data_IF_497607416637
#
_entry.id   IF_497607416637
#
_cell.length_a   1.000
_cell.length_b   1.000
_cell.length_c   1.000
_cell.angle_alpha   90.00
_cell.angle_beta   90.00
_cell.angle_gamma   90.00
#
_symmetry.space_group_name_H-M   'P 1'
#
loop_
_entity.id
_entity.type
_entity.pdbx_description
1 polymer ?
#
# COMPACT_ATOMS: atom_id res chain seq x y z
N UNK A 1 -6.85 -0.22 9.36
CA UNK A 1 -6.52 -0.63 7.89
C UNK A 1 -6.84 -2.43 7.54
N UNK A 2 -6.97 -1.98 6.08
CA UNK A 2 -7.88 -3.50 5.51
C UNK A 2 -6.63 -3.54 4.53
N UNK A 3 -6.39 -5.34 4.44
CA UNK A 3 -5.67 -5.76 3.42
C UNK A 3 -6.19 -7.28 2.64
N UNK A 4 -5.30 -7.31 1.68
CA UNK A 4 -6.45 -8.13 1.04
C UNK A 4 -5.31 -9.47 1.16
N UNK A 5 -6.54 -10.89 1.59
CA UNK A 5 -5.98 -12.14 1.98
C UNK A 5 -4.94 -12.35 -0.15
N UNK A 6 -3.53 -13.05 0.12
CA UNK A 6 -3.40 -12.69 -0.98
C UNK A 6 -3.66 -14.21 -1.77
N UNK A 7 -4.30 -15.60 -1.12
CA UNK A 7 -4.87 -16.42 -1.94
C UNK A 7 -6.29 -16.55 -2.21
N UNK A 8 -7.35 -15.61 -1.07
CA UNK A 8 -8.51 -15.56 -1.64
C UNK A 8 -9.30 -14.02 -1.92
N UNK A 9 -8.27 -13.58 -1.97
CA UNK A 9 -8.17 -11.87 -2.74
C UNK A 9 -9.90 -11.27 -1.42
N UNK A 10 -9.94 -11.87 -0.48
CA UNK A 10 -11.02 -11.20 0.54
C UNK A 10 -10.45 -10.11 1.42
N UNK A 11 -11.02 -9.23 1.75
CA UNK A 11 -10.65 -7.93 2.29
C UNK A 11 -10.76 -8.38 3.96
N UNK A 12 -9.70 -8.61 4.79
CA UNK A 12 -9.31 -8.48 5.98
C UNK A 12 -9.73 -7.47 6.74
N UNK A 13 -9.65 -7.11 7.72
CA UNK A 13 -9.64 -6.63 8.90
C UNK A 13 -8.31 -6.98 9.39
N UNK A 14 -7.42 -5.88 9.38
CA UNK A 14 -6.07 -5.91 9.88
C UNK A 14 -5.86 -4.96 10.93
N UNK A 15 -4.98 -5.13 12.19
CA UNK A 15 -4.66 -4.42 13.44
C UNK A 15 -3.18 -4.03 13.43
N UNK A 16 -3.08 -3.05 13.52
CA UNK A 16 -1.74 -2.46 13.87
C UNK A 16 -1.08 -2.76 15.28
N UNK A 17 0.33 -3.33 15.67
CA UNK A 17 0.51 -3.02 16.61
C UNK A 17 2.10 -2.37 17.23
N UNK A 18 1.89 -1.76 17.73
CA UNK A 18 3.48 -0.85 17.62
C UNK A 18 4.50 -1.70 19.34
N UNK A 19 5.21 -1.94 18.75
CA UNK A 19 5.86 -2.49 20.09
C UNK A 19 7.71 -2.63 19.87
N UNK A 20 8.22 -1.63 21.06
CA UNK A 20 9.64 -1.24 20.86
C UNK A 20 9.86 -0.51 19.67
N UNK A 21 8.84 0.33 18.95
CA UNK A 21 9.08 1.32 17.70
C UNK A 21 9.10 0.38 16.30
N UNK A 22 8.41 -0.67 16.70
CA UNK A 22 8.51 -1.95 15.08
C UNK A 22 6.59 -1.92 14.94
N UNK A 23 6.67 -1.64 14.15
CA UNK A 23 5.11 -1.72 13.57
C UNK A 23 4.76 -3.15 12.85
N UNK A 24 4.32 -4.30 13.75
CA UNK A 24 3.55 -5.26 13.55
C UNK A 24 2.11 -5.16 12.62
N UNK A 25 1.97 -5.69 11.62
CA UNK A 25 0.83 -5.94 11.18
C UNK A 25 -0.24 -7.38 11.36
N UNK A 26 -1.29 -7.66 11.98
CA UNK A 26 -1.85 -8.81 12.09
C UNK A 26 -3.04 -8.63 11.27
N UNK A 27 -3.52 -10.09 10.41
CA UNK A 27 -4.54 -9.79 9.71
C UNK A 27 -4.85 -11.41 9.47
N UNK A 28 -5.89 -11.72 10.17
CA UNK A 28 -6.67 -12.79 10.04
C UNK A 28 -7.62 -13.32 9.25
N UNK A 29 -7.39 -14.34 8.42
CA UNK A 29 -7.97 -14.99 7.61
C UNK A 29 -9.35 -16.73 8.41
N UNK A 30 -10.18 -16.06 8.14
CA UNK A 30 -10.96 -17.26 8.51
C UNK A 30 -10.79 -18.99 7.25
N UNK A 31 -10.25 -18.10 6.65
CA UNK A 31 -10.17 -19.75 6.05
C UNK A 31 -8.41 -19.91 5.26
N UNK A 32 -7.60 -19.23 5.80
CA UNK A 32 -5.99 -19.44 5.31
C UNK A 32 -5.22 -19.13 6.97
N UNK A 33 -6.25 -18.94 7.86
CA UNK A 33 -5.30 -18.60 9.16
C UNK A 33 -4.65 -17.36 9.07
N UNK A 34 -4.13 -17.26 10.74
CA UNK A 34 -3.28 -15.36 11.01
C UNK A 34 -2.17 -15.77 10.61
N UNK A 35 -1.71 -14.59 9.69
CA UNK A 35 -0.20 -14.21 9.67
C UNK A 35 -0.28 -12.72 10.16
N UNK A 36 0.75 -13.09 10.84
CA UNK A 36 1.43 -11.64 11.46
C UNK A 36 2.71 -11.03 10.61
N UNK A 37 3.15 -9.86 10.28
CA UNK A 37 4.54 -9.51 9.55
C UNK A 37 4.36 -8.23 9.99
N UNK A 38 6.46 -8.11 10.05
CA UNK A 38 6.73 -7.12 10.66
C UNK A 38 6.69 -6.07 9.41
N UNK A 39 6.06 -4.90 9.67
CA UNK A 39 5.88 -3.74 8.32
C UNK A 39 7.04 -2.68 8.25
N UNK A 40 6.87 -2.17 9.60
CA UNK A 40 8.37 -1.25 9.83
C UNK A 40 8.77 -1.64 11.18
N UNK A 41 10.43 -1.28 10.94
CA UNK A 41 11.13 -1.19 12.34
C UNK A 41 10.94 0.30 12.31
N UNK A 42 10.71 1.28 12.08
CA UNK A 42 10.05 2.38 12.01
C UNK A 42 8.73 3.04 12.72
N UNK A 43 8.37 3.35 13.71
CA UNK A 43 6.67 3.81 13.89
C UNK A 43 6.61 5.56 13.84
N UNK A 44 7.33 5.79 13.91
CA UNK A 44 7.09 7.14 13.49
C UNK A 44 6.93 7.62 12.21
N UNK A 45 8.28 7.31 11.08
CA UNK A 45 7.49 7.21 9.56
C UNK A 45 6.31 6.64 8.79
N UNK A 46 5.97 5.71 9.31
CA UNK A 46 4.91 4.97 9.21
C UNK A 46 3.32 5.83 9.45
N UNK A 47 3.50 6.32 11.21
CA UNK A 47 2.57 7.14 11.39
C UNK A 47 2.12 8.44 10.00
N UNK A 48 3.71 8.93 9.76
CA UNK A 48 4.09 10.36 9.16
C UNK A 48 3.05 9.57 7.59
N UNK A 49 3.85 8.61 7.08
CA UNK A 49 3.57 8.20 6.03
C UNK A 49 1.45 8.30 5.33
N UNK A 50 0.96 7.48 6.48
CA UNK A 50 -0.26 7.31 6.32
C UNK A 50 -1.00 8.88 6.74
N UNK A 51 -0.29 9.67 7.62
CA UNK A 51 -0.50 11.44 7.44
C UNK A 51 -0.36 11.76 6.51
N UNK A 52 0.59 11.29 5.42
CA UNK A 52 1.12 12.19 4.02
C UNK A 52 -0.07 11.18 3.26
N UNK A 53 -0.66 10.63 3.23
CA UNK A 53 -1.91 9.58 1.96
C UNK A 53 -2.73 10.20 1.93
N UNK A 54 -2.45 11.43 1.33
CA UNK A 54 -3.13 12.84 0.50
C UNK A 54 -4.74 12.82 1.40
N UNK A 55 -4.34 14.43 1.98
CA UNK A 55 -5.53 15.33 1.89
C UNK A 55 -5.22 16.16 0.13
N UNK A 56 -6.03 15.48 -0.51
CA UNK A 56 -6.19 16.13 -1.87
C UNK A 56 -5.61 16.85 -2.80
N UNK A 57 -5.06 15.65 -3.89
CA UNK A 57 -4.41 16.55 -4.82
C UNK A 57 -5.06 16.07 -5.79
N UNK A 58 -6.31 16.42 -5.74
CA UNK A 58 -6.85 16.70 -7.69
C UNK A 58 -6.07 16.99 -8.35
N UNK A 59 -6.22 16.03 -9.20
CA UNK A 59 -5.21 16.64 -10.55
C UNK A 59 -5.22 17.97 -11.44
N UNK A 60 -4.32 19.02 -10.93
CA UNK A 60 -4.18 20.21 -11.79
C UNK A 60 -4.43 19.36 -13.54
N UNK A 61 -5.96 19.76 -13.85
CA UNK A 61 -5.63 19.82 -15.02
C UNK A 61 -4.48 20.11 -15.97
N UNK A 62 -4.33 19.94 -17.01
CA UNK A 62 -2.96 20.37 -17.78
C UNK A 62 -1.75 19.12 -17.76
N UNK A 63 -1.73 18.01 -18.19
CA UNK A 63 -0.72 17.50 -18.75
C UNK A 63 -0.75 16.93 -20.39
N UNK A 64 -1.50 17.47 -21.30
CA UNK A 64 -1.39 16.90 -22.20
C UNK A 64 0.05 17.28 -22.92
N UNK A 65 0.50 15.61 -22.98
CA UNK A 65 1.99 15.55 -23.89
C UNK A 65 1.87 14.30 -24.43
N UNK A 66 1.31 14.79 -25.90
CA UNK A 66 1.42 14.04 -26.67
C UNK A 66 2.74 12.65 -27.01
N UNK A 67 2.14 11.32 -26.83
CA UNK A 67 2.99 10.17 -26.62
C UNK A 67 4.20 10.22 -28.32
N UNK A 68 5.13 10.77 -28.53
CA UNK A 68 5.58 10.87 -29.28
C UNK A 68 5.87 9.37 -30.17
N UNK A 69 5.26 8.74 -31.31
CA UNK A 69 5.27 7.46 -31.68
C UNK A 69 6.81 7.12 -31.82
N UNK A 70 7.77 6.42 -31.64
CA UNK A 70 9.31 6.07 -31.67
C UNK A 70 8.96 5.03 -33.40
N UNK A 71 9.48 5.19 -34.57
CA UNK A 71 9.63 4.50 -35.52
C UNK A 71 10.12 3.18 -35.13
N UNK A 72 9.40 2.33 -35.38
CA UNK A 72 9.68 0.51 -34.80
C UNK A 72 10.67 0.65 -36.47
N UNK A 73 12.21 0.73 -36.07
CA UNK A 73 12.65 0.31 -37.42
C UNK A 73 12.77 -1.37 -37.59
N UNK A 74 12.13 -2.10 -38.25
CA UNK A 74 12.51 -3.41 -38.99
C UNK A 74 11.98 -3.62 -40.64
N UNK A 75 13.16 -3.28 -41.01
CA UNK A 75 13.26 -3.95 -42.54
C UNK A 75 14.55 -3.63 -43.10
#
# INVERSE_FOLDING_TARGET
MKSLCPICRRLLETTETIESGNVYIHRTCPEHGTTKTKVSTDADYWTESLKYDRPGSKPCDDQGNPISPHPFLSS
#
